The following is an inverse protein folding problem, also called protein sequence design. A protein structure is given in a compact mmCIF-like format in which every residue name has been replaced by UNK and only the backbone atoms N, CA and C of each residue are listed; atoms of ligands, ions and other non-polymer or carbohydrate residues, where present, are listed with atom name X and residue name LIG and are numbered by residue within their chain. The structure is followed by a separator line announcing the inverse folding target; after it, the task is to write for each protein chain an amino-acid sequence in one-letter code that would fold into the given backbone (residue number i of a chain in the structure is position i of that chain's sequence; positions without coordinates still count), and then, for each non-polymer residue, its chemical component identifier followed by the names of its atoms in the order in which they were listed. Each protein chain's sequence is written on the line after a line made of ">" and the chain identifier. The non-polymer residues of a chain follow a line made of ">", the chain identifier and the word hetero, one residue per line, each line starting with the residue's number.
data_IF_279647216074
#
_entry.id   IF_279647216074
#
_cell.length_a   1.000
_cell.length_b   1.000
_cell.length_c   1.000
_cell.angle_alpha   90.00
_cell.angle_beta   90.00
_cell.angle_gamma   90.00
#
_symmetry.space_group_name_H-M   'P 1'
#
loop_
_entity.id
_entity.type
_entity.pdbx_description
1 polymer ?
#
# COMPACT_ATOMS: atom_id res chain seq x y z
N UNK A 1 -15.42 8.06 20.91
CA UNK A 1 -14.37 8.85 21.53
C UNK A 1 -14.60 10.33 21.41
N UNK A 2 -14.41 10.56 22.97
CA UNK A 2 -15.21 12.02 23.47
C UNK A 2 -13.87 13.23 23.14
N UNK A 3 -12.70 13.02 22.60
CA UNK A 3 -11.77 13.90 22.71
C UNK A 3 -10.76 14.37 21.37
N UNK A 4 -11.44 13.21 20.05
CA UNK A 4 -10.98 13.74 18.88
C UNK A 4 -11.86 14.64 18.09
N UNK A 5 -11.58 15.35 17.53
CA UNK A 5 -12.51 16.14 16.68
C UNK A 5 -13.36 16.90 17.72
N UNK A 6 -13.44 17.29 18.78
CA UNK A 6 -14.17 17.85 19.61
C UNK A 6 -14.24 18.95 19.20
N UNK A 7 -13.54 20.00 18.97
CA UNK A 7 -13.12 21.29 18.06
C UNK A 7 -14.28 21.33 17.03
N UNK A 8 -14.65 20.71 16.22
CA UNK A 8 -15.69 20.62 15.29
C UNK A 8 -16.79 21.58 15.56
N UNK A 9 -17.47 20.95 16.87
CA UNK A 9 -18.84 21.04 17.58
C UNK A 9 -18.52 23.00 17.93
N UNK A 10 -17.28 23.75 18.15
CA UNK A 10 -17.34 24.85 18.59
C UNK A 10 -17.71 25.53 17.36
N UNK A 11 -18.11 27.13 17.97
CA UNK A 11 -18.53 28.01 16.68
C UNK A 11 -16.93 28.70 16.69
N UNK A 12 -16.06 28.61 17.08
CA UNK A 12 -14.66 28.63 16.59
C UNK A 12 -14.15 28.53 15.43
N UNK A 13 -14.44 27.01 15.61
CA UNK A 13 -13.86 26.63 14.24
C UNK A 13 -15.27 26.62 13.31
N UNK A 14 -15.96 26.86 13.33
CA UNK A 14 -17.24 26.94 12.21
C UNK A 14 -17.11 28.20 11.66
N UNK A 15 -16.65 29.74 12.41
CA UNK A 15 -16.19 30.82 12.43
C UNK A 15 -14.43 31.07 11.52
N UNK A 16 -13.80 29.87 11.65
CA UNK A 16 -12.43 30.01 11.50
C UNK A 16 -11.99 28.72 11.32
N UNK A 17 -12.08 27.85 9.72
CA UNK A 17 -12.13 26.26 9.90
C UNK A 17 -9.98 26.01 9.67
N UNK A 18 -9.64 27.75 9.46
CA UNK A 18 -8.43 27.27 9.60
C UNK A 18 -7.86 26.64 11.49
N UNK A 19 -8.09 27.04 12.41
CA UNK A 19 -7.93 26.57 13.89
C UNK A 19 -8.51 24.99 13.47
N UNK A 20 -9.24 24.16 12.97
CA UNK A 20 -9.12 22.60 13.16
C UNK A 20 -8.31 22.15 13.34
N UNK A 21 -8.27 21.53 14.85
CA UNK A 21 -7.14 20.58 14.88
C UNK A 21 -6.24 21.42 16.20
N UNK A 22 -6.06 23.02 15.87
CA UNK A 22 -5.56 23.47 16.83
C UNK A 22 -6.11 23.70 18.16
N UNK A 23 -7.83 24.32 18.30
CA UNK A 23 -8.45 24.44 19.14
C UNK A 23 -8.84 23.07 20.06
N UNK A 24 -9.11 22.39 19.20
CA UNK A 24 -8.92 20.34 20.00
C UNK A 24 -7.81 20.04 20.75
N UNK A 25 -6.38 20.62 20.29
CA UNK A 25 -5.15 20.49 20.60
C UNK A 25 -5.44 21.75 22.11
N UNK A 26 -5.54 22.44 22.38
CA UNK A 26 -5.22 23.88 22.95
C UNK A 26 -6.50 23.23 23.89
N UNK A 27 -7.87 22.41 23.78
CA UNK A 27 -8.91 21.98 25.11
C UNK A 27 -8.32 21.14 25.48
N UNK A 28 -7.42 20.15 25.18
CA UNK A 28 -7.10 18.61 25.91
C UNK A 28 -6.00 19.12 26.46
N UNK A 29 -4.98 20.36 26.29
CA UNK A 29 -3.88 21.06 26.95
C UNK A 29 -4.69 21.22 28.45
N UNK A 30 -5.62 22.12 28.28
CA UNK A 30 -6.20 22.90 29.33
C UNK A 30 -7.12 21.95 30.10
N UNK A 31 -7.65 20.64 29.66
CA UNK A 31 -8.11 19.55 30.03
C UNK A 31 -7.40 18.87 31.37
N UNK A 32 -6.11 18.92 30.84
CA UNK A 32 -5.03 18.41 31.65
C UNK A 32 -4.94 16.65 30.93
N UNK A 33 -5.16 16.71 29.88
CA UNK A 33 -4.56 15.79 28.89
C UNK A 33 -3.25 15.63 28.94
N UNK A 34 -2.87 14.31 28.43
CA UNK A 34 -1.27 13.74 28.15
C UNK A 34 -1.14 14.70 26.76
N UNK A 35 -0.03 15.61 26.76
CA UNK A 35 0.64 15.94 25.52
C UNK A 35 0.75 15.31 24.66
N UNK A 36 1.18 14.04 24.89
CA UNK A 36 0.92 13.03 23.41
C UNK A 36 -0.37 12.71 22.74
N UNK A 37 -1.35 13.10 23.45
CA UNK A 37 -2.67 12.40 23.11
C UNK A 37 -3.08 14.14 22.25
N UNK A 38 -2.81 15.64 23.50
CA UNK A 38 -3.07 16.65 22.74
C UNK A 38 -2.62 17.02 21.57
N UNK A 39 -1.49 16.63 21.02
CA UNK A 39 -0.48 16.54 19.83
C UNK A 39 -1.06 15.48 18.96
N UNK A 40 -1.07 14.84 19.13
CA UNK A 40 -2.13 13.94 18.15
C UNK A 40 -3.50 14.19 17.86
N UNK A 41 -4.39 14.84 18.72
CA UNK A 41 -5.12 15.57 18.18
C UNK A 41 -5.20 16.85 17.37
N UNK A 42 -3.88 17.10 17.10
CA UNK A 42 -3.89 18.60 16.38
C UNK A 42 -3.28 17.09 15.30
N UNK A 43 -2.16 16.61 15.20
CA UNK A 43 -1.66 15.77 14.08
C UNK A 43 -2.43 14.86 13.27
N UNK A 44 -3.58 14.35 13.87
CA UNK A 44 -4.27 13.27 12.99
C UNK A 44 -4.92 14.44 11.98
N UNK A 45 -5.72 15.03 11.85
CA UNK A 45 -5.43 16.06 10.71
C UNK A 45 -4.80 16.43 9.62
N UNK A 46 -3.76 15.92 9.71
CA UNK A 46 -2.49 15.82 9.04
C UNK A 46 -2.28 14.89 7.70
N UNK A 47 -2.04 15.47 6.58
CA UNK A 47 -1.45 16.32 6.34
C UNK A 47 -3.39 16.83 5.61
N UNK A 48 -3.55 18.31 5.59
CA UNK A 48 -5.01 18.47 5.57
C UNK A 48 -4.76 19.06 4.05
N UNK A 49 -3.97 19.29 3.34
CA UNK A 49 -3.77 19.35 1.55
C UNK A 49 -2.51 18.73 1.52
N UNK A 50 -2.40 18.62 -0.16
CA UNK A 50 -0.84 18.21 -1.18
C UNK A 50 0.21 19.05 -0.85
N UNK A 51 1.24 18.77 0.02
CA UNK A 51 2.32 19.51 0.30
C UNK A 51 2.00 19.79 1.97
N UNK A 52 0.89 19.75 2.74
CA UNK A 52 1.12 20.12 4.33
C UNK A 52 1.93 18.89 4.90
N UNK A 53 2.29 19.39 6.23
CA UNK A 53 2.88 19.02 6.57
C UNK A 53 2.21 17.34 7.27
N UNK A 54 3.53 17.04 7.82
CA UNK A 54 2.84 15.20 8.39
C UNK A 54 2.82 15.25 9.99
N UNK A 55 2.12 14.67 10.15
CA UNK A 55 2.26 14.52 11.76
C UNK A 55 3.69 13.73 11.94
N UNK A 56 4.49 14.06 13.25
CA UNK A 56 5.31 13.60 13.74
C UNK A 56 5.53 12.56 14.64
N UNK A 57 4.29 12.70 15.99
CA UNK A 57 4.43 11.32 16.65
C UNK A 57 3.76 10.33 16.06
N UNK A 58 4.09 8.87 16.81
CA UNK A 58 3.86 8.14 16.40
C UNK A 58 2.56 7.84 16.37
N UNK A 59 1.86 8.66 17.89
CA UNK A 59 0.56 8.14 18.54
C UNK A 59 -0.74 9.05 16.63
N UNK A 60 0.04 10.24 16.62
CA UNK A 60 -0.60 10.96 15.81
C UNK A 60 -0.61 10.22 14.37
N UNK A 61 0.48 9.80 13.69
CA UNK A 61 0.38 9.04 12.39
C UNK A 61 -0.67 7.54 12.65
N UNK A 62 -0.78 7.11 13.61
CA UNK A 62 -1.35 5.78 14.18
C UNK A 62 -3.01 6.36 13.46
N UNK A 63 -3.34 7.35 14.40
CA UNK A 63 -4.54 7.74 14.84
C UNK A 63 -5.18 8.75 13.18
N UNK A 64 -3.82 9.45 12.65
CA UNK A 64 -4.26 10.06 11.37
C UNK A 64 -4.79 8.94 10.13
N UNK A 65 -3.71 7.95 10.19
CA UNK A 65 -3.96 6.90 9.24
C UNK A 65 -5.52 6.29 9.51
N UNK A 66 -5.98 6.14 10.71
CA UNK A 66 -6.72 5.05 11.40
C UNK A 66 -8.05 6.15 10.93
N UNK A 67 -8.29 7.44 11.22
CA UNK A 67 -8.99 8.40 10.57
C UNK A 67 -9.56 8.84 9.30
N UNK A 68 -8.33 8.58 8.56
CA UNK A 68 -8.45 8.99 6.87
C UNK A 68 -9.12 7.19 6.33
N UNK A 69 -8.48 6.24 6.89
CA UNK A 69 -9.37 5.01 6.55
C UNK A 69 -9.91 4.77 6.87
N UNK A 70 -11.19 5.39 8.17
CA UNK A 70 -12.46 5.08 8.85
C UNK A 70 -13.44 5.45 7.49
N UNK A 71 -13.01 6.96 7.31
CA UNK A 71 -13.87 7.47 6.74
C UNK A 71 -14.13 7.20 5.00
N UNK A 72 -12.71 6.65 4.82
CA UNK A 72 -12.89 6.27 2.62
C UNK A 72 -13.71 4.66 3.62
N UNK A 73 -13.56 4.04 4.60
CA UNK A 73 -14.50 2.92 4.75
C UNK A 73 -15.92 2.95 4.74
N UNK A 74 -16.44 4.05 5.21
CA UNK A 74 -17.43 4.76 5.92
C UNK A 74 -18.74 4.83 4.47
N UNK A 75 -17.44 5.29 3.47
CA UNK A 75 -18.30 6.49 2.48
C UNK A 75 -18.11 4.79 0.91
N UNK A 76 -17.54 3.74 1.43
CA UNK A 76 -17.42 2.80 0.31
C UNK A 76 -18.63 1.87 0.71
N UNK A 77 -19.01 1.91 2.19
CA UNK A 77 -20.14 0.60 2.50
C UNK A 77 -21.49 1.78 2.26
N UNK A 78 -21.02 3.21 2.40
CA UNK A 78 -22.89 3.82 2.03
C UNK A 78 -22.61 4.37 0.55
N UNK A 79 -21.93 3.46 -0.45
CA UNK A 79 -21.67 3.46 -2.05
C UNK A 79 -21.62 5.06 -2.21
N UNK A 80 -20.96 5.72 -0.92
CA UNK A 80 -20.33 7.10 -1.64
C UNK A 80 -18.85 6.98 -2.26
N UNK A 81 -18.74 6.39 -3.29
CA UNK A 81 -17.51 6.62 -4.20
C UNK A 81 -17.37 7.26 -4.71
N UNK A 82 -16.40 8.25 -4.95
CA UNK A 82 -16.05 9.63 -5.95
C UNK A 82 -16.37 8.85 -7.46
N UNK A 83 -16.98 9.42 -7.86
CA UNK A 83 -17.03 9.47 -10.07
C UNK A 83 -16.72 10.54 -10.48
N UNK A 84 -16.33 10.83 -11.76
CA UNK A 84 -15.77 11.86 -12.36
C UNK A 84 -14.50 12.77 -11.48
N UNK A 85 -14.55 13.94 -11.77
CA UNK A 85 -13.48 14.82 -11.15
C UNK A 85 -13.88 15.54 -10.32
N UNK A 86 -14.97 14.90 -9.02
CA UNK A 86 -15.10 16.07 -7.96
C UNK A 86 -15.29 14.73 -6.82
N UNK A 87 -14.66 15.65 -5.61
CA UNK A 87 -13.87 14.62 -4.69
C UNK A 87 -14.91 15.30 -3.18
N UNK A 88 -16.27 15.09 -3.35
CA UNK A 88 -17.26 15.80 -2.31
C UNK A 88 -16.96 15.32 -0.61
N UNK A 89 -16.17 14.39 -0.94
CA UNK A 89 -15.94 13.64 0.66
C UNK A 89 -14.61 13.62 1.10
N UNK A 90 -13.68 13.99 0.11
CA UNK A 90 -12.41 14.11 0.12
C UNK A 90 -11.74 13.25 0.07
N UNK A 91 -12.41 12.00 -0.39
CA UNK A 91 -11.58 10.80 -0.25
C UNK A 91 -10.44 10.44 -0.83
N UNK A 92 -10.05 11.07 -2.33
CA UNK A 92 -8.63 11.78 -2.80
C UNK A 92 -8.20 11.88 -2.31
N UNK A 93 -8.14 13.24 -1.76
CA UNK A 93 -7.44 13.79 -0.80
C UNK A 93 -6.80 12.80 0.67
N UNK A 94 -7.91 12.29 1.25
CA UNK A 94 -7.48 11.83 2.45
C UNK A 94 -6.50 10.38 2.20
N UNK A 95 -7.05 9.76 0.67
CA UNK A 95 -6.14 8.67 0.21
C UNK A 95 -4.56 8.85 0.00
N UNK A 96 -4.72 10.23 -0.65
CA UNK A 96 -2.93 10.81 -0.66
C UNK A 96 -2.57 11.08 0.88
N UNK A 97 -3.18 11.68 1.02
CA UNK A 97 -2.72 12.24 2.88
C UNK A 97 -1.92 10.83 3.70
N UNK A 98 -2.51 9.63 3.72
CA UNK A 98 -2.35 8.74 4.50
C UNK A 98 -0.96 7.60 3.64
N UNK A 99 -0.78 8.21 2.42
CA UNK A 99 -0.17 7.40 1.59
C UNK A 99 0.86 8.06 1.44
N UNK A 100 1.08 9.24 1.50
CA UNK A 100 2.25 10.11 1.75
C UNK A 100 2.79 10.08 3.73
N UNK A 101 2.17 9.90 4.10
CA UNK A 101 2.48 9.40 5.51
C UNK A 101 3.32 8.06 6.06
N UNK A 102 2.57 7.11 5.12
CA UNK A 102 3.08 5.71 4.96
C UNK A 102 4.34 5.89 4.39
N UNK A 103 4.79 6.06 3.28
CA UNK A 103 5.48 6.48 2.35
C UNK A 103 6.83 7.14 3.25
N UNK A 104 6.69 8.55 3.91
CA UNK A 104 7.69 9.08 4.38
C UNK A 104 8.22 8.82 5.66
N UNK A 105 7.23 8.18 6.19
CA UNK A 105 7.58 7.45 7.93
C UNK A 105 8.25 5.98 7.45
N UNK A 106 8.35 5.68 6.22
CA UNK A 106 8.47 4.06 5.87
C UNK A 106 7.61 2.53 6.72
N UNK A 107 6.29 3.16 7.11
CA UNK A 107 5.53 2.01 7.44
C UNK A 107 5.02 0.98 6.83
N UNK A 108 5.88 0.04 6.91
CA UNK A 108 5.39 -1.47 6.57
C UNK A 108 4.40 -1.84 6.66
N UNK A 109 3.17 -1.67 6.21
CA UNK A 109 1.79 -2.29 6.69
C UNK A 109 0.91 -2.54 5.38
N UNK A 110 -0.13 -3.23 5.40
CA UNK A 110 -0.96 -4.23 4.29
C UNK A 110 -2.20 -2.71 4.65
N UNK A 111 -2.45 -2.42 3.49
CA UNK A 111 -3.64 -1.52 3.36
C UNK A 111 -4.63 -2.35 3.43
N UNK A 112 -4.60 -3.73 2.76
CA UNK A 112 -5.40 -4.73 2.57
C UNK A 112 -6.20 -5.26 3.90
N UNK A 113 -5.16 -5.33 4.91
CA UNK A 113 -5.82 -6.17 6.24
C UNK A 113 -6.26 -4.98 6.84
N UNK A 114 -5.56 -3.85 7.14
CA UNK A 114 -6.43 -2.26 7.42
C UNK A 114 -7.94 -1.94 6.99
N UNK A 115 -8.10 -2.71 6.12
CA UNK A 115 -9.45 -2.79 5.45
C UNK A 115 -10.19 -3.25 5.71
N UNK A 116 -9.85 -4.24 5.84
CA UNK A 116 -10.23 -5.40 6.12
C UNK A 116 -10.65 -5.56 7.72
N UNK A 117 -9.74 -4.84 8.44
CA UNK A 117 -9.90 -4.72 9.73
C UNK A 117 -10.23 -3.91 10.34
N UNK A 118 -10.90 -2.89 9.45
CA UNK A 118 -11.93 -1.61 9.45
C UNK A 118 -13.32 -1.99 9.58
N UNK A 119 -13.35 -2.77 8.00
CA UNK A 119 -14.90 -3.40 7.55
C UNK A 119 -15.16 -4.26 8.51
N UNK A 120 -14.80 -5.13 9.45
CA UNK A 120 -15.10 -6.13 10.72
C UNK A 120 -15.54 -4.97 11.60
N UNK A 121 -14.82 -3.90 11.96
CA UNK A 121 -15.46 -3.11 12.88
C UNK A 121 -16.60 -2.60 12.67
N UNK A 122 -17.11 -1.94 11.75
CA UNK A 122 -17.99 -1.47 11.12
C UNK A 122 -19.20 -2.91 11.16
N UNK A 123 -19.17 -3.85 11.04
CA UNK A 123 -20.46 -5.14 10.69
C UNK A 123 -20.55 -4.78 12.38
N UNK A 124 -19.62 -4.81 13.48
CA UNK A 124 -19.86 -4.93 15.06
C UNK A 124 -20.78 -4.03 15.32
N UNK A 125 -20.03 -2.60 14.54
CA UNK A 125 -21.15 -1.60 14.86
C UNK A 125 -22.18 -1.48 14.86
N UNK A 126 -22.79 -1.97 13.76
CA UNK A 126 -23.72 -0.75 12.85
C UNK A 126 -24.96 -2.51 13.21
N UNK A 127 -25.98 -2.64 13.77
CA UNK A 127 -27.36 -3.73 13.98
C UNK A 127 -27.88 -3.82 12.71
N UNK A 128 -27.45 -3.41 11.76
CA UNK A 128 -28.39 -3.75 10.51
C UNK A 128 -27.39 -4.63 9.46
N UNK A 129 -28.09 -5.63 8.84
CA UNK A 129 -27.27 -6.42 8.53
C UNK A 129 -26.95 -5.53 6.79
N UNK A 130 -25.89 -5.54 6.69
CA UNK A 130 -25.13 -4.56 5.43
C UNK A 130 -24.84 -6.24 4.06
N UNK A 131 -26.14 -5.87 3.25
CA UNK A 131 -25.54 -6.88 2.32
C UNK A 131 -24.48 -5.97 1.46
N UNK A 132 -23.48 -6.60 1.89
CA UNK A 132 -21.99 -5.90 1.46
C UNK A 132 -21.15 -7.05 1.21
N UNK A 133 -21.07 -6.85 -0.29
CA UNK A 133 -20.09 -8.30 -0.35
C UNK A 133 -18.71 -7.63 -0.28
N UNK A 134 -18.11 -8.34 1.00
CA UNK A 134 -16.74 -7.49 1.36
C UNK A 134 -15.38 -7.77 0.59
N UNK A 135 -15.64 -9.04 0.09
CA UNK A 135 -14.23 -9.19 -1.25
C UNK A 135 -14.65 -8.28 -1.87
N UNK A 136 -15.73 -7.54 -2.68
CA UNK A 136 -15.97 -6.40 -3.58
C UNK A 136 -15.65 -5.64 -2.99
N UNK A 137 -16.25 -4.72 -1.85
CA UNK A 137 -15.60 -3.80 -1.08
C UNK A 137 -13.90 -3.34 -1.07
N UNK A 138 -13.35 -4.27 -0.60
CA UNK A 138 -11.94 -4.48 -0.42
C UNK A 138 -11.13 -4.41 -1.48
N UNK A 139 -11.70 -5.17 -2.61
CA UNK A 139 -11.09 -5.03 -4.08
C UNK A 139 -11.16 -3.57 -4.21
N UNK A 140 -12.40 -2.86 -4.65
CA UNK A 140 -12.80 -1.74 -4.86
C UNK A 140 -11.92 -0.63 -4.12
N UNK A 141 -11.82 -0.61 -2.48
CA UNK A 141 -10.68 0.02 -1.80
C UNK A 141 -9.56 0.21 -2.36
N UNK A 142 -9.26 -1.00 -2.08
CA UNK A 142 -7.39 -1.58 -2.43
C UNK A 142 -7.48 -0.84 -3.83
N UNK A 143 -7.99 -1.07 -5.07
CA UNK A 143 -8.03 -0.81 -6.44
C UNK A 143 -7.69 0.65 -6.35
N UNK A 144 -8.81 1.69 -5.67
CA UNK A 144 -8.97 2.85 -5.05
C UNK A 144 -7.49 3.86 -5.00
N UNK A 145 -7.41 2.95 -3.59
CA UNK A 145 -5.86 3.21 -2.91
C UNK A 145 -4.88 3.18 -3.89
N UNK A 146 -4.66 2.27 -5.22
CA UNK A 146 -3.63 1.53 -5.64
C UNK A 146 -3.11 2.56 -7.15
N UNK A 147 -4.74 3.32 -7.74
CA UNK A 147 -4.60 4.33 -8.14
C UNK A 147 -3.85 5.55 -8.02
N UNK A 148 -4.03 6.24 -6.61
CA UNK A 148 -3.18 6.90 -6.22
C UNK A 148 -2.04 7.16 -5.79
N UNK A 149 -1.68 5.88 -5.19
CA UNK A 149 -0.10 4.99 -5.06
C UNK A 149 0.60 5.76 -6.69
N UNK A 150 -0.22 4.64 -7.98
CA UNK A 150 0.33 5.17 -9.37
C UNK A 150 0.38 6.43 -9.28
N UNK A 151 -0.54 7.53 -9.26
CA UNK A 151 -0.31 8.83 -9.37
C UNK A 151 0.64 9.32 -8.91
N UNK A 152 1.13 9.05 -7.18
CA UNK A 152 2.47 9.72 -6.39
C UNK A 152 3.51 9.20 -6.97
N UNK A 153 3.40 8.13 -7.75
CA UNK A 153 5.28 8.02 -8.41
C UNK A 153 5.14 8.11 -10.23
N UNK A 154 3.98 8.49 -10.64
CA UNK A 154 3.88 9.21 -12.11
C UNK A 154 5.06 10.30 -11.75
N UNK A 155 3.84 11.56 -10.47
CA UNK A 155 4.25 12.65 -10.51
C UNK A 155 6.07 13.23 -9.57
N UNK A 156 6.40 12.04 -9.28
CA UNK A 156 8.03 11.39 -8.78
C UNK A 156 8.45 10.72 -10.22
N UNK A 157 7.90 11.15 -11.25
CA UNK A 157 8.87 10.44 -12.89
C UNK A 157 8.59 9.46 -12.67
N UNK A 158 8.51 8.41 -12.06
CA UNK A 158 8.20 7.23 -12.01
C UNK A 158 8.41 6.26 -13.56
N UNK A 159 8.57 5.65 -14.64
CA UNK A 159 8.55 5.42 -15.90
C UNK A 159 6.81 4.55 -15.42
N UNK A 160 5.51 4.04 -15.89
CA UNK A 160 4.24 4.02 -15.92
C UNK A 160 4.46 2.12 -15.99
N UNK A 161 5.40 1.98 -17.19
CA UNK A 161 5.35 0.50 -17.65
C UNK A 161 6.43 -0.25 -16.16
N UNK A 162 7.36 0.53 -15.34
CA UNK A 162 7.55 -0.02 -13.67
C UNK A 162 6.54 -0.46 -13.01
N UNK A 163 5.66 0.73 -12.70
CA UNK A 163 4.59 1.25 -12.03
C UNK A 163 3.73 -0.14 -12.40
N UNK A 164 3.36 0.03 -13.64
CA UNK A 164 2.20 -0.89 -13.86
C UNK A 164 2.55 -2.32 -13.41
N UNK A 165 3.64 -2.68 -14.23
CA UNK A 165 4.37 -4.25 -13.74
C UNK A 165 4.58 -4.23 -11.95
N UNK A 166 4.61 -3.42 -11.06
CA UNK A 166 4.72 -4.06 -9.90
C UNK A 166 3.36 -3.81 -9.12
N UNK A 167 2.42 -2.57 -9.80
CA UNK A 167 1.01 -2.84 -8.69
C UNK A 167 0.05 -3.67 -9.51
N UNK A 168 0.06 -4.75 -10.38
CA UNK A 168 -0.31 -5.71 -11.16
C UNK A 168 -0.29 -7.00 -10.42
N UNK A 169 0.70 -7.93 -9.76
CA UNK A 169 1.12 -8.40 -9.35
C UNK A 169 1.14 -8.15 -7.57
N UNK A 170 0.73 -7.05 -7.51
CA UNK A 170 0.70 -6.58 -5.97
C UNK A 170 -0.49 -7.29 -5.54
N UNK A 171 -0.39 -7.42 -4.47
CA UNK A 171 -2.21 -8.49 -3.81
C UNK A 171 -2.38 -7.72 -1.88
N UNK A 172 -1.48 -7.13 -1.90
CA UNK A 172 -1.59 -6.44 -0.29
C UNK A 172 -1.59 -5.23 -0.01
N UNK A 173 -1.04 -3.94 -1.23
CA UNK A 173 -1.16 -2.63 -1.08
C UNK A 173 -0.15 -2.05 -0.02
N UNK A 174 1.32 -3.04 0.07
CA UNK A 174 2.21 -2.46 1.37
C UNK A 174 2.94 -1.52 0.74
N UNK A 175 2.37 -0.17 0.07
CA UNK A 175 3.12 1.09 -0.05
C UNK A 175 4.39 1.05 -0.36
N UNK A 176 5.08 0.49 0.80
CA UNK A 176 6.81 0.97 0.92
C UNK A 176 7.43 -0.57 0.04
N UNK A 177 6.91 -1.33 0.60
CA UNK A 177 7.28 -2.77 -0.45
C UNK A 177 7.04 -2.19 -2.22
N UNK A 178 5.67 -1.65 -2.45
CA UNK A 178 5.69 -1.58 -3.91
C UNK A 178 6.82 -0.48 -4.40
N UNK A 179 7.39 0.62 -3.06
CA UNK A 179 8.16 1.31 -3.89
C UNK A 179 9.57 0.81 -3.86
N UNK A 180 10.08 -0.18 -2.79
CA UNK A 180 11.20 -0.66 -2.55
C UNK A 180 11.48 -1.74 -4.31
N UNK A 181 10.27 -2.50 -4.49
CA UNK A 181 9.87 -3.16 -5.89
C UNK A 181 10.26 -2.36 -6.92
N UNK A 182 9.69 -1.37 -7.02
CA UNK A 182 9.85 -0.15 -8.26
C UNK A 182 11.26 0.27 -8.19
N UNK A 183 12.20 0.90 -7.19
CA UNK A 183 13.45 1.19 -6.83
C UNK A 183 14.54 -0.02 -7.71
N UNK A 184 14.41 -1.11 -7.02
CA UNK A 184 14.85 -2.38 -7.41
C UNK A 184 15.16 -2.63 -9.02
N UNK A 185 13.83 -2.48 -9.32
CA UNK A 185 13.48 -2.53 -11.00
C UNK A 185 14.07 -1.46 -11.62
N UNK A 186 13.89 -0.04 -11.14
CA UNK A 186 14.62 1.07 -11.70
C UNK A 186 16.36 1.08 -12.07
N UNK A 187 16.69 0.54 -10.82
CA UNK A 187 18.33 0.35 -10.88
C UNK A 187 18.63 -0.45 -11.51
N UNK A 188 18.19 -1.75 -11.58
CA UNK A 188 18.58 -3.14 -12.56
C UNK A 188 17.92 -2.95 -14.10
N UNK A 189 17.50 -1.90 -14.58
CA UNK A 189 16.66 -1.83 -15.71
C UNK A 189 17.63 -1.57 -17.28
N UNK A 190 18.63 -0.61 -16.82
CA UNK A 190 19.89 -0.55 -17.80
C UNK A 190 21.05 -1.79 -17.67
N UNK A 191 20.53 -2.73 -16.90
CA UNK A 191 21.94 -3.74 -16.91
C UNK A 191 21.67 -4.65 -17.18
N UNK A 192 22.64 -5.42 -18.06
CA UNK A 192 22.69 -6.89 -18.83
C UNK A 192 22.20 -7.25 -18.45
N UNK A 193 22.04 -8.10 -17.32
CA UNK A 193 21.62 -9.15 -16.07
C UNK A 193 20.43 -8.94 -16.56
N UNK A 194 19.66 -7.76 -16.02
CA UNK A 194 17.94 -7.75 -16.49
C UNK A 194 17.49 -8.00 -17.73
N UNK A 195 18.35 -7.58 -18.77
CA UNK A 195 17.28 -8.00 -20.19
C UNK A 195 17.92 -9.40 -20.32
N UNK A 196 19.15 -9.67 -20.02
CA UNK A 196 19.08 -11.26 -19.67
C UNK A 196 17.63 -11.75 -19.58
N UNK A 197 17.43 -11.57 -17.93
CA UNK A 197 16.36 -12.19 -17.43
C UNK A 197 15.08 -12.20 -18.14
N UNK A 198 15.20 -10.69 -18.50
CA UNK A 198 13.63 -10.49 -19.38
C UNK A 198 13.60 -11.32 -20.37
N UNK A 199 14.58 -11.37 -21.37
CA UNK A 199 14.43 -12.24 -22.66
C UNK A 199 14.29 -14.08 -22.20
N UNK A 200 15.33 -14.40 -21.05
CA UNK A 200 14.87 -15.99 -21.11
C UNK A 200 13.48 -16.42 -20.62
N UNK A 201 12.68 -15.04 -19.32
CA UNK A 201 11.41 -14.94 -18.97
C UNK A 201 10.16 -15.23 -19.79
N UNK A 202 10.69 -14.00 -21.01
CA UNK A 202 9.43 -13.99 -22.35
C UNK A 202 9.54 -15.43 -23.29
N UNK A 203 10.60 -16.00 -22.93
CA UNK A 203 11.25 -17.10 -23.67
C UNK A 203 10.10 -18.45 -23.37
N UNK A 204 10.43 -18.40 -22.16
CA UNK A 204 9.83 -19.39 -20.67
C UNK A 204 8.23 -18.92 -21.04
N UNK A 205 7.79 -18.25 -20.92
CA UNK A 205 6.26 -17.99 -20.78
C UNK A 205 5.73 -18.32 -22.02
N UNK A 206 6.45 -17.50 -23.01
CA UNK A 206 5.48 -18.23 -24.42
C UNK A 206 5.71 -19.47 -24.58
N UNK A 207 6.78 -20.34 -24.25
CA UNK A 207 6.96 -22.20 -23.87
C UNK A 207 5.90 -22.64 -23.43
N UNK A 208 5.53 -21.85 -22.24
CA UNK A 208 4.21 -22.56 -21.40
C UNK A 208 3.06 -21.82 -21.24
N UNK A 209 2.46 -21.33 -22.74
CA UNK A 209 1.25 -20.98 -22.65
C UNK A 209 0.28 -21.43 -22.23
N UNK A 210 0.62 -23.05 -22.67
CA UNK A 210 -0.55 -24.26 -22.29
C UNK A 210 -0.50 -25.22 -21.71
N UNK A 211 0.20 -24.87 -20.90
CA UNK A 211 1.23 -25.62 -19.39
C UNK A 211 0.69 -24.75 -18.11
N UNK A 212 -0.43 -25.29 -16.82
CA UNK A 212 -0.01 -24.90 -15.67
C UNK A 212 0.29 -25.96 -14.80
N UNK A 213 0.71 -26.87 -15.33
CA UNK A 213 1.51 -28.10 -14.71
C UNK A 213 2.78 -27.30 -14.12
N UNK A 214 3.02 -27.51 -12.32
CA UNK A 214 4.42 -27.03 -11.84
C UNK A 214 4.94 -27.90 -10.90
N UNK A 215 4.18 -29.35 -11.21
CA UNK A 215 4.85 -30.29 -10.64
C UNK A 215 6.40 -30.69 -11.43
N UNK A 216 7.19 -30.87 -11.00
CA UNK A 216 8.50 -31.74 -11.37
C UNK A 216 8.63 -33.00 -11.25
N UNK A 217 8.13 -33.49 -12.29
CA UNK A 217 8.40 -35.09 -12.46
C UNK A 217 10.40 -35.80 -12.36
N UNK A 218 10.89 -35.65 -11.26
CA UNK A 218 12.42 -36.22 -11.62
C UNK A 218 12.51 -37.41 -12.41
N UNK A 219 11.59 -38.64 -12.63
CA UNK A 219 12.05 -39.27 -13.33
C UNK A 219 11.36 -39.54 -15.16
N UNK A 220 11.02 -38.37 -15.90
CA UNK A 220 11.14 -37.98 -16.82
C UNK A 220 12.03 -37.37 -16.94
N UNK A 221 12.90 -36.40 -16.40
CA UNK A 221 14.68 -35.98 -16.69
C UNK A 221 15.06 -36.93 -17.31
N UNK A 222 16.23 -36.95 -18.61
CA UNK A 222 16.90 -37.56 -19.21
C UNK A 222 17.72 -37.08 -19.73
N UNK A 223 18.30 -36.08 -20.48
CA UNK A 223 19.54 -35.35 -21.04
C UNK A 223 20.07 -34.60 -19.73
N UNK A 224 20.92 -34.89 -20.09
CA UNK A 224 22.02 -34.02 -18.92
C UNK A 224 21.78 -32.59 -19.04
N UNK A 225 21.06 -31.71 -20.03
CA UNK A 225 20.76 -30.42 -19.76
C UNK A 225 19.50 -29.88 -18.97
N UNK A 226 18.87 -31.06 -18.98
CA UNK A 226 18.11 -31.33 -18.13
C UNK A 226 18.07 -31.48 -16.94
N UNK A 227 19.05 -31.97 -16.10
CA UNK A 227 19.32 -32.56 -15.13
C UNK A 227 20.12 -31.27 -14.20
N UNK A 228 20.67 -30.65 -15.08
CA UNK A 228 21.72 -29.38 -15.05
C UNK A 228 20.62 -28.55 -14.33
N UNK A 229 19.93 -28.53 -15.48
CA UNK A 229 18.82 -27.17 -15.26
C UNK A 229 18.22 -27.40 -13.88
N UNK A 230 17.72 -28.37 -13.38
CA UNK A 230 17.14 -28.66 -12.40
C UNK A 230 17.91 -28.56 -10.84
N UNK A 231 19.03 -28.98 -11.15
CA UNK A 231 19.83 -29.48 -9.93
C UNK A 231 20.36 -27.40 -9.77
N UNK A 232 20.20 -26.72 -10.29
CA UNK A 232 20.74 -25.23 -10.57
C UNK A 232 19.44 -24.74 -9.86
N UNK A 233 18.11 -25.01 -10.46
CA UNK A 233 16.81 -24.16 -9.97
C UNK A 233 16.50 -24.63 -8.71
N UNK A 234 16.99 -26.22 -7.83
CA UNK A 234 16.95 -26.41 -6.51
C UNK A 234 17.97 -25.88 -5.59
N UNK A 235 19.32 -25.56 -6.01
CA UNK A 235 19.63 -24.62 -5.31
C UNK A 235 19.66 -23.46 -5.08
N UNK A 236 19.04 -22.40 -6.53
CA UNK A 236 18.70 -21.19 -6.81
C UNK A 236 17.38 -20.98 -6.32
N UNK A 237 16.34 -21.23 -6.24
CA UNK A 237 14.89 -21.29 -5.85
C UNK A 237 14.89 -21.26 -4.35
N UNK A 238 15.03 -21.83 -3.34
CA UNK A 238 15.06 -21.30 -2.33
C UNK A 238 15.32 -20.31 -1.64
N UNK A 239 16.22 -20.08 -2.59
CA UNK A 239 17.73 -18.99 -1.82
C UNK A 239 16.87 -17.70 -2.19
N UNK A 240 16.59 -17.72 -3.57
CA UNK A 240 15.87 -16.50 -4.20
C UNK A 240 14.30 -16.53 -3.43
N UNK A 241 13.67 -17.23 -3.15
CA UNK A 241 12.35 -17.24 -2.50
C UNK A 241 12.94 -16.07 -1.00
N UNK A 242 13.52 -16.97 -0.14
CA UNK A 242 14.00 -16.31 0.72
C UNK A 242 14.10 -14.95 0.51
N UNK A 243 15.15 -14.22 -0.08
CA UNK A 243 15.44 -12.79 -0.56
C UNK A 243 14.13 -12.17 -1.14
N UNK A 244 12.74 -12.82 -1.33
CA UNK A 244 12.14 -11.99 -1.80
C UNK A 244 10.98 -12.07 -0.55
N UNK A 245 10.81 -12.68 0.41
CA UNK A 245 10.44 -13.14 1.77
C UNK A 245 10.90 -11.57 2.41
N UNK A 246 12.36 -11.61 2.35
CA UNK A 246 13.15 -10.44 3.45
C UNK A 246 12.97 -9.09 2.32
N UNK A 247 12.10 -8.67 1.40
CA UNK A 247 12.49 -7.89 0.48
C UNK A 247 13.78 -7.76 -0.15
N UNK A 248 15.03 -8.21 -0.34
CA UNK A 248 16.04 -8.05 -0.58
C UNK A 248 16.21 -8.60 -2.12
N UNK A 249 15.35 -7.85 -2.86
CA UNK A 249 14.92 -7.79 -3.94
C UNK A 249 16.27 -7.69 -5.10
N UNK A 250 17.18 -6.65 -4.74
CA UNK A 250 18.09 -7.06 -5.58
C UNK A 250 19.13 -8.13 -5.36
N UNK A 251 19.03 -8.94 -4.29
CA UNK A 251 19.70 -10.17 -4.00
C UNK A 251 18.96 -11.42 -5.31
N UNK A 252 17.53 -11.41 -5.07
CA UNK A 252 16.90 -12.08 -5.81
C UNK A 252 17.37 -11.93 -7.31
N UNK A 253 17.50 -10.60 -8.13
CA UNK A 253 17.47 -10.33 -8.89
C UNK A 253 18.81 -11.32 -9.79
N UNK A 254 20.07 -10.93 -8.85
CA UNK A 254 20.74 -11.10 -8.94
C UNK A 254 21.18 -12.82 -9.32
N UNK A 255 20.75 -13.18 -8.02
CA UNK A 255 20.66 -14.92 -8.34
C UNK A 255 19.86 -15.35 -9.15
N UNK A 256 18.78 -14.90 -9.53
CA UNK A 256 18.03 -15.12 -11.32
C UNK A 256 18.52 -15.33 -12.40
N UNK A 257 19.25 -13.64 -12.28
CA UNK A 257 20.68 -13.77 -13.66
C UNK A 257 21.65 -15.05 -13.60
N UNK A 258 22.00 -15.30 -12.30
CA UNK A 258 23.10 -16.73 -12.83
C UNK A 258 22.41 -18.12 -13.08
N UNK A 259 20.84 -18.28 -12.75
CA UNK A 259 19.81 -19.61 -13.36
C UNK A 259 19.94 -18.98 -14.75
N UNK A 260 20.17 -17.85 -15.63
CA UNK A 260 19.80 -17.44 -16.57
C UNK A 260 21.66 -17.68 -17.42
N UNK A 261 22.25 -17.81 -16.71
CA UNK A 261 23.95 -18.20 -17.20
C UNK A 261 24.00 -18.87 -17.91
#
# INVERSE_FOLDING_TARGET
>A
CSLCKADLVTEMVKEFPELQGIIGKEYAVLSDERKEVAEAIFEHYLPRFSGDRLPVTKSGMILGIADKVDTIIGCFVMGLIPTGSQDPYGLRRQSRGKIAIILKNNLEISLKDIIQKSLSLYKESVSVELKIDETKIVSQILSFLKQRLKNIFLEDEIRYDIIDAVLTVDSDGDAVDIKNRIKAIEELYNQPIFRKILSSSNRVLNLSKNNEETEIDQSLLKEKAELNLYHNYESIYPQTKEFICNKEYKKAFKLLGDLCG
#
